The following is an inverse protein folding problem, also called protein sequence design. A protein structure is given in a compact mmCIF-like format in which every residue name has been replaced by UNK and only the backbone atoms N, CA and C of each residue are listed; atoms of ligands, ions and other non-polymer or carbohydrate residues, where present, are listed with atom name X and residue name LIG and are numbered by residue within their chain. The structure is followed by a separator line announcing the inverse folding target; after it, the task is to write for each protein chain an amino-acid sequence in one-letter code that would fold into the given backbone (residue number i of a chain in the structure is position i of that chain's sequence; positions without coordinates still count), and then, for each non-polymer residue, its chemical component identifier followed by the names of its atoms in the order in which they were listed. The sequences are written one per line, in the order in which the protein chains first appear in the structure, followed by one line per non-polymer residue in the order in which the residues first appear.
data_IF_243665665909
#
_entry.id   IF_243665665909
#
_cell.length_a   1.000
_cell.length_b   1.000
_cell.length_c   1.000
_cell.angle_alpha   90.00
_cell.angle_beta   90.00
_cell.angle_gamma   90.00
#
_symmetry.space_group_name_H-M   'P 1'
#
loop_
_entity.id
_entity.type
_entity.pdbx_description
1 polymer ?
#
# COMPACT_ATOMS: atom_id res chain seq x y z
N UNK A 1 -8.64 -4.21 -1.14
CA UNK A 1 -7.53 -3.59 -2.34
C UNK A 1 -8.08 -2.36 -3.34
N UNK A 2 -8.11 -1.85 -4.64
CA UNK A 2 -7.55 -1.17 -4.70
C UNK A 2 -7.97 0.18 -4.71
N UNK A 3 -9.54 0.52 -4.03
CA UNK A 3 -10.35 1.25 -3.39
C UNK A 3 -9.73 1.61 -2.01
N UNK A 4 -9.49 0.77 -1.12
CA UNK A 4 -8.91 1.28 -0.35
C UNK A 4 -7.80 1.44 0.06
N UNK A 5 -6.75 0.59 -1.04
CA UNK A 5 -5.51 1.68 -0.77
C UNK A 5 -5.16 3.23 -1.67
N UNK A 6 -6.14 3.17 -2.49
CA UNK A 6 -6.35 4.56 -3.09
C UNK A 6 -7.12 5.50 -2.01
N UNK A 7 -7.64 5.21 -1.58
CA UNK A 7 -8.85 6.17 -0.82
C UNK A 7 -8.14 6.23 0.76
N UNK A 8 -7.43 5.22 1.52
CA UNK A 8 -6.38 5.19 2.40
C UNK A 8 -5.15 5.50 2.36
N UNK A 9 -4.32 4.66 2.28
CA UNK A 9 -2.88 4.80 2.25
C UNK A 9 -2.59 6.00 1.07
N UNK A 10 -2.98 5.88 -0.12
CA UNK A 10 -2.25 6.76 -1.06
C UNK A 10 -2.66 7.74 -0.52
N UNK A 11 -3.87 8.93 -0.17
CA UNK A 11 -4.31 9.63 0.52
C UNK A 11 -3.69 10.33 1.81
N UNK A 12 -3.11 9.61 2.54
CA UNK A 12 -2.24 9.34 3.80
C UNK A 12 -0.49 9.67 3.47
N UNK A 13 -0.12 9.12 2.31
CA UNK A 13 0.57 9.59 1.63
C UNK A 13 1.06 10.82 1.00
N UNK A 14 0.12 11.24 0.38
CA UNK A 14 -0.53 12.68 -0.22
C UNK A 14 -0.02 13.73 0.53
N UNK A 15 -0.58 13.49 1.70
CA UNK A 15 -0.95 14.52 3.22
C UNK A 15 0.22 14.48 3.61
N UNK A 16 -0.06 13.77 4.89
CA UNK A 16 0.97 13.41 6.10
C UNK A 16 2.56 12.61 5.48
N UNK A 17 2.32 11.63 4.58
CA UNK A 17 3.68 11.40 4.16
C UNK A 17 4.95 12.44 3.72
N UNK A 18 3.93 13.30 2.65
CA UNK A 18 4.91 14.25 2.01
C UNK A 18 5.58 15.17 2.90
N UNK A 19 4.39 15.67 3.78
CA UNK A 19 4.77 16.79 4.22
C UNK A 19 6.21 16.46 5.56
N UNK A 20 6.10 15.14 5.71
CA UNK A 20 7.40 14.56 6.52
C UNK A 20 8.13 14.12 6.36
N UNK A 21 8.23 14.00 4.24
CA UNK A 21 9.91 13.92 3.21
C UNK A 21 9.94 15.56 3.33
N UNK A 22 9.29 16.44 3.20
CA UNK A 22 9.85 17.99 2.73
C UNK A 22 9.82 18.26 4.46
N UNK A 23 9.64 17.82 5.25
CA UNK A 23 10.35 18.35 6.60
C UNK A 23 11.51 17.49 7.06
N UNK A 24 11.68 16.61 6.57
CA UNK A 24 12.74 15.86 7.27
C UNK A 24 13.95 15.79 6.11
N UNK A 25 13.64 15.57 4.80
CA UNK A 25 14.40 15.72 3.61
C UNK A 25 15.90 16.32 3.27
N UNK A 26 16.62 16.45 3.62
CA UNK A 26 17.68 17.53 3.33
C UNK A 26 17.84 17.41 1.96
N UNK A 27 17.31 19.24 1.62
CA UNK A 27 17.09 19.98 0.19
C UNK A 27 18.67 19.56 -0.44
N UNK A 28 18.68 18.13 -1.09
CA UNK A 28 19.50 18.16 -2.83
C UNK A 28 18.67 18.75 -3.66
N UNK A 29 19.45 19.84 -3.86
CA UNK A 29 18.93 20.53 -5.40
C UNK A 29 17.31 21.40 -5.20
N UNK A 30 17.64 22.72 -4.85
CA UNK A 30 16.89 23.77 -5.11
C UNK A 30 16.09 24.04 -5.25
N UNK A 31 15.11 23.26 -4.02
CA UNK A 31 13.24 23.79 -4.19
C UNK A 31 13.58 24.18 -2.98
N UNK A 32 13.07 25.64 -2.43
CA UNK A 32 12.67 26.06 -1.40
C UNK A 32 11.52 25.45 -0.87
N UNK A 33 11.73 25.61 0.52
CA UNK A 33 10.71 24.79 1.38
C UNK A 33 9.39 25.63 1.52
N UNK A 34 9.08 25.59 0.71
CA UNK A 34 7.23 25.71 0.89
C UNK A 34 6.59 24.45 0.76
N UNK A 35 5.74 24.67 1.38
CA UNK A 35 4.53 23.45 1.40
C UNK A 35 4.11 23.72 0.46
N UNK A 36 3.64 23.65 -1.13
CA UNK A 36 2.87 24.18 -1.79
C UNK A 36 1.64 22.94 -1.84
N UNK A 37 0.61 23.50 -1.55
CA UNK A 37 -0.60 22.38 -1.84
C UNK A 37 -1.19 22.55 -2.85
N UNK A 38 -1.26 23.20 -3.95
CA UNK A 38 -1.21 23.47 -5.12
C UNK A 38 -0.21 22.10 -5.74
N UNK A 39 0.93 21.89 -5.61
CA UNK A 39 1.73 20.57 -6.35
C UNK A 39 1.36 19.70 -5.88
N UNK A 40 1.03 19.87 -4.41
CA UNK A 40 0.38 18.24 -3.91
C UNK A 40 -1.27 17.84 -4.42
N UNK A 41 -1.99 18.45 -4.60
CA UNK A 41 -3.06 18.66 -5.21
C UNK A 41 -2.90 17.83 -6.52
N UNK A 42 -2.07 18.62 -7.39
CA UNK A 42 -1.76 18.78 -8.57
C UNK A 42 -1.23 17.21 -8.69
N UNK A 43 -0.11 16.80 -7.78
CA UNK A 43 0.31 15.11 -8.19
C UNK A 43 -0.43 14.11 -7.74
N UNK A 44 -1.49 14.29 -7.15
CA UNK A 44 -2.62 13.47 -6.77
C UNK A 44 -3.58 13.49 -8.31
N UNK A 45 -3.90 14.63 -9.01
CA UNK A 45 -4.64 14.78 -9.59
C UNK A 45 -4.40 14.03 -10.89
N UNK A 46 -2.87 14.06 -11.25
CA UNK A 46 -1.84 13.19 -12.34
C UNK A 46 -1.75 12.19 -12.04
N UNK A 47 -2.18 11.36 -10.85
CA UNK A 47 -1.27 10.27 -11.32
C UNK A 47 -2.56 8.97 -11.39
N UNK A 48 -1.58 8.41 -12.47
CA UNK A 48 -2.17 7.93 -13.18
C UNK A 48 -3.57 6.77 -12.54
N UNK A 49 -3.01 5.88 -11.73
CA UNK A 49 -4.04 5.09 -10.93
C UNK A 49 -5.34 5.81 -10.47
N UNK A 50 -5.21 7.29 -9.97
CA UNK A 50 -6.18 8.10 -9.22
C UNK A 50 -7.11 8.63 -10.72
N UNK A 51 -6.52 8.77 -11.97
CA UNK A 51 -7.57 9.22 -12.92
C UNK A 51 -8.44 7.95 -13.54
N UNK A 52 -7.68 6.49 -13.65
CA UNK A 52 -7.81 5.36 -14.34
C UNK A 52 -9.32 5.02 -12.76
N UNK A 53 -9.22 5.22 -11.34
CA UNK A 53 -10.26 4.70 -10.69
C UNK A 53 -11.52 5.79 -11.19
N UNK A 54 -11.05 7.61 -11.36
CA UNK A 54 -12.05 8.29 -11.88
C UNK A 54 -13.16 8.11 -12.85
N UNK A 55 -12.27 7.41 -13.86
CA UNK A 55 -12.72 7.16 -15.39
C UNK A 55 -13.30 6.09 -15.15
N UNK A 56 -13.21 5.04 -14.03
CA UNK A 56 -13.87 3.71 -13.66
C UNK A 56 -15.12 3.63 -13.91
N UNK A 57 -15.03 5.05 -12.33
CA UNK A 57 -16.89 5.47 -11.81
C UNK A 57 -17.10 6.12 -12.65
N UNK A 58 -16.73 6.37 -12.78
CA UNK A 58 -18.10 7.52 -14.14
C UNK A 58 -18.46 6.94 -15.00
N UNK A 59 -17.78 5.80 -16.10
CA UNK A 59 -18.64 4.82 -16.64
C UNK A 59 -18.83 3.77 -16.03
N UNK A 60 -18.73 3.33 -15.14
CA UNK A 60 -19.84 2.38 -14.56
C UNK A 60 -21.35 2.49 -15.12
N UNK A 61 -22.02 3.80 -15.23
CA UNK A 61 -23.37 3.61 -15.83
C UNK A 61 -23.65 3.17 -17.41
N UNK A 62 -22.52 2.80 -18.14
CA UNK A 62 -22.57 3.16 -19.35
C UNK A 62 -22.93 1.24 -19.49
N UNK A 63 -23.75 1.54 -20.71
CA UNK A 63 -23.41 -0.87 -20.67
C UNK A 63 -22.07 -0.38 -22.06
N UNK A 64 -21.89 -1.58 -21.77
CA UNK A 64 -20.28 -2.28 -22.05
C UNK A 64 -20.82 -3.20 -23.59
N UNK A 65 -20.37 -3.31 -24.63
CA UNK A 65 -20.64 -4.31 -25.80
C UNK A 65 -20.00 -5.43 -25.28
N UNK A 66 -20.01 -6.63 -25.77
CA UNK A 66 -19.78 -8.18 -24.99
C UNK A 66 -18.60 -8.35 -25.26
N UNK A 67 -18.18 -8.15 -26.15
CA UNK A 67 -16.38 -7.62 -26.96
C UNK A 67 -15.65 -7.17 -26.09
N UNK A 68 -16.23 -5.96 -25.58
CA UNK A 68 -15.50 -5.01 -25.18
C UNK A 68 -14.78 -5.09 -23.31
N UNK A 69 -15.94 -5.94 -22.90
CA UNK A 69 -16.03 -6.29 -21.37
C UNK A 69 -14.86 -7.53 -21.48
N UNK A 70 -15.15 -8.56 -22.40
CA UNK A 70 -14.41 -10.00 -22.65
C UNK A 70 -12.49 -9.61 -22.77
N UNK A 71 -12.43 -8.56 -24.07
CA UNK A 71 -10.72 -7.84 -24.02
C UNK A 71 -10.51 -7.57 -22.58
N UNK A 72 -11.19 -6.00 -22.01
CA UNK A 72 -10.84 -5.65 -20.76
C UNK A 72 -10.83 -7.01 -19.50
N UNK A 73 -11.55 -7.94 -19.61
CA UNK A 73 -11.16 -9.04 -18.35
C UNK A 73 -9.86 -9.67 -18.91
N UNK A 74 -9.59 -10.23 -20.12
CA UNK A 74 -8.25 -10.53 -20.40
C UNK A 74 -6.64 -9.63 -20.76
N UNK A 75 -7.04 -8.62 -20.70
CA UNK A 75 -6.32 -7.73 -20.08
C UNK A 75 -6.21 -7.39 -18.64
N UNK A 76 -7.01 -7.44 -17.89
CA UNK A 76 -6.85 -7.64 -16.32
C UNK A 76 -6.67 -8.40 -15.57
N UNK A 77 -7.02 -9.84 -16.11
CA UNK A 77 -6.36 -10.65 -15.76
C UNK A 77 -4.69 -11.53 -15.69
N UNK A 78 -3.95 -10.37 -16.51
CA UNK A 78 -3.01 -10.42 -17.16
C UNK A 78 -2.15 -9.33 -16.18
N UNK A 79 -3.01 -8.48 -15.76
CA UNK A 79 -2.41 -7.59 -14.57
C UNK A 79 -1.35 -7.90 -13.08
N UNK A 80 -2.25 -9.06 -12.68
CA UNK A 80 -1.92 -9.58 -11.46
C UNK A 80 -0.73 -10.47 -11.93
N UNK A 81 -0.38 -11.64 -12.55
CA UNK A 81 0.95 -12.10 -12.92
C UNK A 81 1.88 -10.69 -13.08
N UNK A 82 1.98 -9.67 -14.12
CA UNK A 82 3.02 -8.42 -14.33
C UNK A 82 3.22 -7.97 -13.59
N UNK A 83 2.11 -7.59 -12.36
CA UNK A 83 2.28 -6.75 -11.17
C UNK A 83 3.59 -7.17 -10.18
N UNK A 84 2.84 -9.13 -10.30
CA UNK A 84 3.78 -9.82 -9.21
C UNK A 84 5.59 -9.73 -9.73
N UNK A 85 5.47 -9.84 -11.43
CA UNK A 85 7.07 -10.23 -11.88
C UNK A 85 7.65 -8.72 -11.60
N UNK A 86 6.80 -7.76 -11.96
CA UNK A 86 7.17 -6.11 -12.17
C UNK A 86 7.83 -5.94 -10.07
N UNK A 87 7.19 -6.66 -9.23
CA UNK A 87 7.41 -6.20 -8.19
C UNK A 87 8.90 -7.11 -7.69
N UNK A 88 9.11 -8.32 -8.14
CA UNK A 88 9.97 -8.99 -7.65
C UNK A 88 10.70 -8.28 -8.40
N UNK A 89 11.34 -7.45 -9.71
CA UNK A 89 12.22 -7.06 -10.54
C UNK A 89 12.62 -6.22 -9.42
N UNK A 90 11.60 -5.52 -8.46
CA UNK A 90 12.17 -4.03 -8.07
C UNK A 90 13.03 -4.54 -6.43
N UNK A 91 12.99 -5.94 -5.90
CA UNK A 91 13.70 -6.25 -4.96
C UNK A 91 15.59 -6.40 -4.91
N UNK A 92 15.80 -5.13 -4.55
CA UNK A 92 17.10 -5.01 -4.78
C UNK A 92 17.87 -5.08 -3.48
N UNK A 93 18.69 -7.05 -3.41
CA UNK A 93 19.31 -6.96 -1.96
C UNK A 93 20.53 -6.46 -1.84
N UNK A 94 20.66 -4.93 -1.23
CA UNK A 94 21.62 -4.50 -0.84
C UNK A 94 22.33 -4.50 0.27
N UNK A 95 23.62 -4.68 0.82
CA UNK A 95 24.13 -5.44 1.66
C UNK A 95 24.25 -3.68 2.82
N UNK A 96 23.70 -4.49 3.95
CA UNK A 96 22.92 -2.62 4.64
C UNK A 96 23.22 -3.66 6.36
N UNK A 97 24.37 -2.27 7.06
CA UNK A 97 24.53 -2.57 8.77
C UNK A 97 23.56 -2.29 9.36
N UNK A 98 22.60 -1.55 8.72
CA UNK A 98 21.52 -0.99 10.03
C UNK A 98 20.50 -1.66 10.22
N UNK A 99 20.86 -2.99 10.50
CA UNK A 99 19.57 -3.78 10.76
C UNK A 99 18.48 -3.91 11.85
N UNK A 100 18.87 -3.01 12.85
CA UNK A 100 17.84 -2.66 13.90
C UNK A 100 16.88 -1.52 13.24
N UNK A 101 17.12 -1.00 12.57
CA UNK A 101 15.91 0.11 11.94
C UNK A 101 15.34 -0.91 10.87
N UNK A 102 15.56 -1.70 10.04
CA UNK A 102 14.73 -2.68 9.10
C UNK A 102 13.68 -3.09 9.75
N UNK A 103 14.86 -4.12 11.16
CA UNK A 103 13.43 -4.80 11.83
C UNK A 103 12.59 -4.38 12.54
N UNK A 104 13.01 -3.11 13.51
CA UNK A 104 11.88 -2.46 13.98
C UNK A 104 10.86 -1.74 12.80
N UNK A 105 10.95 -1.26 11.49
CA UNK A 105 10.23 -1.36 10.28
C UNK A 105 9.22 -2.24 10.13
N UNK A 106 9.89 -3.51 9.60
CA UNK A 106 9.84 -4.75 9.82
C UNK A 106 8.30 -4.81 10.51
N UNK A 107 9.33 -4.98 12.21
CA UNK A 107 8.25 -5.76 12.96
C UNK A 107 7.26 -4.69 13.48
N UNK A 108 6.93 -3.40 13.23
CA UNK A 108 5.79 -2.26 13.16
C UNK A 108 5.06 -2.81 11.91
N UNK A 109 5.12 -2.78 10.65
CA UNK A 109 4.71 -3.24 9.37
C UNK A 109 4.04 -4.35 9.93
N UNK A 110 4.79 -5.66 9.94
CA UNK A 110 4.14 -6.71 9.65
C UNK A 110 3.32 -7.18 11.15
N UNK A 111 3.38 -6.78 12.17
CA UNK A 111 2.91 -7.16 13.30
C UNK A 111 2.34 -6.35 14.12
N UNK A 112 3.38 -5.09 14.73
CA UNK A 112 2.24 -3.90 15.33
C UNK A 112 0.95 -3.98 14.50
N UNK A 113 1.10 -3.72 13.39
CA UNK A 113 0.00 -2.83 12.28
C UNK A 113 -1.10 -3.51 12.24
N UNK A 114 -0.92 -5.04 12.01
CA UNK A 114 -2.12 -5.86 11.74
C UNK A 114 -2.69 -5.98 12.96
N UNK A 115 -1.82 -6.41 14.23
CA UNK A 115 -2.61 -6.27 15.51
C UNK A 115 -2.99 -5.34 16.25
N UNK A 116 -2.68 -3.97 16.41
CA UNK A 116 -3.27 -2.53 16.43
C UNK A 116 -4.91 -2.57 15.78
N UNK A 117 -4.77 -2.94 14.35
CA UNK A 117 -5.89 -3.09 13.74
C UNK A 117 -7.08 -4.13 14.16
N UNK A 118 -6.77 -5.65 14.09
CA UNK A 118 -6.96 -6.15 14.80
C UNK A 118 -7.75 -6.01 16.47
N UNK A 119 -7.05 -5.57 17.04
CA UNK A 119 -7.26 -5.25 18.59
C UNK A 119 -8.58 -3.83 18.54
N UNK A 120 -8.59 -2.94 17.95
CA UNK A 120 -9.30 -1.67 17.61
C UNK A 120 -10.67 -2.96 16.89
N UNK A 121 -10.19 -3.65 15.91
CA UNK A 121 -11.71 -4.30 15.39
C UNK A 121 -12.42 -4.87 16.52
N UNK A 122 -11.54 -5.92 17.24
CA UNK A 122 -12.37 -6.13 18.15
C UNK A 122 -12.91 -5.66 19.32
N UNK A 123 -12.17 -4.37 19.71
CA UNK A 123 -13.12 -3.57 20.78
C UNK A 123 -14.34 -2.80 20.37
N UNK A 124 -14.20 -2.63 18.53
CA UNK A 124 -15.65 -1.69 18.34
C UNK A 124 -16.90 -2.92 18.33
N UNK A 125 -16.00 -4.11 17.95
CA UNK A 125 -17.49 -5.40 17.78
C UNK A 125 -17.03 -6.49 19.14
N UNK A 126 -17.16 -6.14 20.51
CA UNK A 126 -17.46 -7.11 21.48
C UNK A 126 -18.15 -8.10 21.73
N UNK A 127 -19.33 -7.86 20.60
CA UNK A 127 -20.27 -8.68 20.65
C UNK A 127 -19.92 -10.30 19.42
N UNK A 128 -18.80 -10.00 19.05
CA UNK A 128 -18.21 -10.86 17.65
C UNK A 128 -17.68 -12.27 18.44
N UNK A 129 -17.60 -12.18 19.59
CA UNK A 129 -16.59 -13.56 20.70
C UNK A 129 -17.66 -14.80 20.54
N UNK A 130 -19.22 -14.94 19.93
CA UNK A 130 -19.80 -15.97 20.27
C UNK A 130 -20.22 -16.69 19.08
N UNK A 131 -19.78 -16.15 17.59
CA UNK A 131 -20.65 -16.68 16.77
C UNK A 131 -19.16 -16.96 15.47
N UNK A 132 -19.17 -18.48 15.30
CA UNK A 132 -18.68 -18.57 13.77
C UNK A 132 -20.14 -18.84 12.59
N UNK A 133 -19.84 -17.40 12.43
CA UNK A 133 -20.67 -16.52 11.09
C UNK A 133 -19.96 -16.66 9.89
N UNK A 134 -20.66 -16.89 8.79
CA UNK A 134 -19.60 -16.17 7.65
C UNK A 134 -19.45 -15.36 6.99
N UNK A 135 -20.94 -14.56 7.80
CA UNK A 135 -20.87 -13.05 7.10
C UNK A 135 -19.90 -12.13 7.12
N UNK A 136 -18.73 -12.45 7.91
CA UNK A 136 -17.45 -11.62 8.73
C UNK A 136 -16.57 -10.89 7.39
N UNK A 137 -16.47 -11.13 6.34
CA UNK A 137 -15.21 -10.86 5.42
C UNK A 137 -15.29 -9.26 5.22
N UNK A 138 -15.40 -8.50 6.18
CA UNK A 138 -15.36 -6.98 6.08
C UNK A 138 -14.05 -7.04 7.15
N UNK A 139 -14.37 -7.39 8.26
CA UNK A 139 -13.05 -8.23 9.02
C UNK A 139 -11.84 -8.61 8.31
N UNK A 140 -12.20 -9.33 7.42
CA UNK A 140 -10.87 -10.35 7.37
C UNK A 140 -10.52 -9.55 5.99
N UNK A 141 -11.08 -8.92 5.65
CA UNK A 141 -10.44 -8.01 4.45
C UNK A 141 -9.72 -6.84 5.37
N UNK A 142 -10.17 -6.01 6.42
CA UNK A 142 -9.44 -5.10 6.61
C UNK A 142 -8.24 -5.55 7.79
N UNK A 143 -8.56 -6.87 8.36
CA UNK A 143 -6.64 -7.16 8.65
C UNK A 143 -6.36 -7.46 8.05
N UNK A 144 -6.55 -8.31 6.87
CA UNK A 144 -5.94 -9.03 5.82
C UNK A 144 -4.94 -7.55 5.09
N UNK A 145 -6.24 -6.74 4.85
CA UNK A 145 -4.67 -4.83 4.07
C UNK A 145 -4.15 -4.70 5.57
N UNK A 146 -4.59 -4.36 6.58
CA UNK A 146 -3.60 -4.11 7.46
C UNK A 146 -2.50 -4.70 7.61
N UNK A 147 -2.30 -6.11 6.98
CA UNK A 147 -0.87 -6.96 7.32
C UNK A 147 -0.15 -6.69 5.66
N UNK A 148 -0.72 -6.07 4.53
CA UNK A 148 -0.38 -5.87 3.24
C UNK A 148 1.25 -5.64 3.36
N UNK A 149 2.18 -5.73 2.45
CA UNK A 149 3.40 -5.10 2.18
C UNK A 149 4.12 -4.17 1.97
N UNK A 150 5.02 -3.27 2.80
CA UNK A 150 5.15 -1.73 2.95
C UNK A 150 5.21 -1.38 1.17
N UNK A 151 4.23 -0.45 1.39
CA UNK A 151 4.14 0.23 0.02
C UNK A 151 5.05 1.00 -0.38
N UNK A 152 5.28 0.67 -2.16
CA UNK A 152 5.81 0.71 -3.08
C UNK A 152 5.92 2.07 -3.71
N UNK A 153 4.97 2.71 -3.67
CA UNK A 153 4.96 4.22 -4.07
C UNK A 153 5.56 5.00 -3.07
N UNK A 154 5.65 4.93 -1.69
CA UNK A 154 6.07 5.50 -0.31
C UNK A 154 7.66 5.22 -0.69
N UNK A 155 8.07 4.29 -0.44
CA UNK A 155 9.43 4.31 -1.06
C UNK A 155 10.26 4.76 -2.15
N UNK A 156 9.86 4.98 -3.50
CA UNK A 156 9.80 5.31 -4.46
C UNK A 156 10.07 7.22 -3.75
N UNK A 157 9.10 7.55 -3.44
CA UNK A 157 9.01 8.75 -2.81
C UNK A 157 10.20 9.29 -2.12
N UNK A 158 10.19 8.43 -1.24
CA UNK A 158 11.46 8.49 -0.18
C UNK A 158 12.87 8.35 -1.00
N UNK A 159 13.12 7.55 -1.78
CA UNK A 159 14.36 7.49 -2.69
C UNK A 159 14.74 8.38 -3.23
N UNK A 160 13.47 9.40 -3.53
CA UNK A 160 13.64 10.30 -4.92
C UNK A 160 13.93 11.63 -4.20
N UNK A 161 13.48 11.38 -2.99
CA UNK A 161 14.10 12.99 -1.64
C UNK A 161 14.87 12.19 -1.04
N UNK A 162 15.96 11.02 -1.31
CA UNK A 162 17.44 10.79 -0.52
C UNK A 162 17.35 10.80 0.88
N UNK A 163 16.17 10.18 1.29
CA UNK A 163 15.52 10.06 2.63
C UNK A 163 15.95 8.51 2.83
N UNK A 164 17.29 8.44 3.34
CA UNK A 164 17.51 6.96 3.93
C UNK A 164 16.99 5.87 2.90
N UNK A 165 17.09 6.20 1.71
CA UNK A 165 17.33 5.32 0.79
C UNK A 165 17.41 3.64 0.44
N UNK A 166 18.91 3.58 1.14
CA UNK A 166 19.28 1.98 2.04
C UNK A 166 18.40 1.21 2.56
N UNK A 167 17.79 2.01 3.85
CA UNK A 167 17.00 1.37 4.64
C UNK A 167 15.30 0.96 4.16
N UNK A 168 14.93 1.82 3.31
CA UNK A 168 13.85 1.54 2.72
C UNK A 168 14.09 0.51 0.98
N UNK A 169 14.94 1.00 0.90
CA UNK A 169 14.85 -0.27 -0.61
C UNK A 169 15.17 -1.87 -0.01
N UNK A 170 15.49 -1.61 1.04
CA UNK A 170 15.79 -3.24 2.07
C UNK A 170 14.10 -3.46 3.15
N UNK A 171 13.70 -2.29 3.66
CA UNK A 171 12.58 -2.55 3.53
C UNK A 171 11.18 -3.21 2.97
N UNK A 172 11.39 -2.85 1.39
CA UNK A 172 10.55 -3.44 0.45
C UNK A 172 11.37 -4.67 -0.06
N UNK A 173 12.69 -5.00 -0.03
CA UNK A 173 12.96 -5.68 -0.64
C UNK A 173 12.72 -6.92 0.42
N UNK A 174 12.78 -6.68 1.66
CA UNK A 174 12.81 -7.96 2.53
C UNK A 174 11.26 -7.68 3.25
N UNK A 175 10.57 -6.52 3.27
CA UNK A 175 9.18 -6.87 3.47
C UNK A 175 8.68 -7.71 2.52
N UNK A 176 8.46 -7.18 1.36
CA UNK A 176 7.66 -7.79 0.65
C UNK A 176 7.94 -9.26 0.63
N UNK A 177 8.22 -10.21 0.37
CA UNK A 177 8.68 -11.65 0.47
C UNK A 177 8.01 -12.06 1.92
N UNK A 178 8.44 -11.04 2.77
CA UNK A 178 8.15 -11.75 4.35
C UNK A 178 6.65 -11.55 4.02
N UNK A 179 6.30 -10.87 4.11
CA UNK A 179 4.65 -10.15 3.94
C UNK A 179 3.87 -11.66 2.89
N UNK A 180 4.02 -12.34 2.05
CA UNK A 180 3.55 -13.01 1.30
C UNK A 180 3.51 -14.30 2.55
N UNK A 181 4.37 -14.67 3.36
CA UNK A 181 4.70 -15.59 4.58
C UNK A 181 3.53 -15.34 5.24
N UNK A 182 3.38 -13.86 6.37
CA UNK A 182 3.00 -13.48 6.96
C UNK A 182 1.65 -13.50 6.57
N UNK A 183 0.96 -13.21 5.33
CA UNK A 183 -0.36 -13.21 4.94
C UNK A 183 -0.90 -14.48 4.66
N UNK A 184 0.08 -15.46 4.43
CA UNK A 184 -0.27 -16.98 4.52
C UNK A 184 -0.56 -17.72 5.74
N UNK A 185 0.02 -17.35 6.83
CA UNK A 185 -0.02 -17.96 8.31
C UNK A 185 -1.24 -17.29 8.28
N UNK A 186 -1.63 -15.76 8.43
CA UNK A 186 -2.59 -15.20 8.66
C UNK A 186 -4.00 -15.54 7.87
N UNK A 187 -4.11 -16.54 7.22
CA UNK A 187 -5.19 -16.80 6.28
C UNK A 187 -5.31 -18.16 6.67
N UNK A 188 -4.55 -18.72 7.11
CA UNK A 188 -4.26 -20.07 7.74
C UNK A 188 -5.40 -20.00 9.13
N UNK A 189 -5.15 -19.09 9.52
CA UNK A 189 -5.74 -18.70 11.26
C UNK A 189 -6.81 -18.38 11.03
N UNK A 190 -7.68 -17.45 9.92
CA UNK A 190 -8.82 -16.66 9.63
C UNK A 190 -9.59 -17.82 8.78
N UNK A 191 -9.10 -18.32 8.20
CA UNK A 191 -9.81 -19.70 7.45
C UNK A 191 -10.18 -20.85 8.44
#
# INVERSE_FOLDING_TARGET
GIVIDQAGSFLCLSTSGLLLLMTRARPTIGSEASVDWKEMGRRIVRFPPFIALAIALLLRAIPYPPLALEVLDRIGSTLTPVAMVAVGFQLQFQGFNGRRGLLLGLLFRLIIAPVLVGCCAFLIHSEYLLAHNPEHWILRITVFEAAMPPMITAGILCMQYDLESKLVGMMLGIGIPTSLLTLWILASFLT
#
